data_IF_451880221652
#
_entry.id   IF_451880221652
#
_cell.length_a   1.000
_cell.length_b   1.000
_cell.length_c   1.000
_cell.angle_alpha   90.00
_cell.angle_beta   90.00
_cell.angle_gamma   90.00
#
_symmetry.space_group_name_H-M   'P 1'
#
loop_
_entity.id
_entity.type
_entity.pdbx_description
1 polymer ?
#
# COMPACT_ATOMS: atom_id res chain seq x y z
N UNK A 1 39.75 -25.72 7.74
CA UNK A 1 38.79 -24.77 6.89
C UNK A 1 37.79 -23.90 7.75
N UNK A 2 38.32 -22.37 7.53
CA UNK A 2 37.68 -21.47 8.58
C UNK A 2 35.97 -21.14 7.68
N UNK A 3 34.81 -20.35 8.58
CA UNK A 3 33.62 -20.73 7.95
C UNK A 3 33.58 -19.44 7.00
N UNK A 4 32.69 -19.28 6.02
CA UNK A 4 32.71 -18.31 5.51
C UNK A 4 32.06 -16.89 5.90
N UNK A 5 32.96 -16.21 5.77
CA UNK A 5 32.62 -14.73 6.41
C UNK A 5 31.75 -14.12 5.49
N UNK A 6 30.40 -13.85 7.04
CA UNK A 6 29.15 -13.00 6.76
C UNK A 6 29.44 -11.65 6.15
N UNK A 7 29.18 -11.46 5.19
CA UNK A 7 29.53 -9.89 4.43
C UNK A 7 28.10 -9.06 5.11
N UNK A 8 28.57 -8.39 5.98
CA UNK A 8 28.02 -7.24 6.99
C UNK A 8 27.52 -5.89 6.47
N UNK A 9 26.86 -5.95 5.32
CA UNK A 9 26.26 -4.86 4.75
C UNK A 9 24.94 -4.20 5.60
N UNK A 10 26.18 -3.60 6.77
CA UNK A 10 25.04 -2.69 7.95
C UNK A 10 25.29 -0.89 6.81
N UNK A 11 24.21 -0.66 6.28
CA UNK A 11 24.24 0.83 5.84
C UNK A 11 22.94 0.98 6.45
N UNK A 12 22.98 2.07 6.95
CA UNK A 12 21.87 3.39 7.73
C UNK A 12 20.45 3.61 6.91
N UNK A 13 19.71 3.27 6.87
CA UNK A 13 18.59 4.61 6.13
C UNK A 13 18.96 5.79 5.65
N UNK A 14 18.50 6.21 4.72
CA UNK A 14 18.98 7.64 4.67
C UNK A 14 18.66 8.78 6.08
N UNK A 15 19.61 9.50 6.31
CA UNK A 15 19.15 10.49 7.43
C UNK A 15 17.96 11.60 6.58
N UNK A 16 16.44 11.03 7.30
CA UNK A 16 15.23 12.43 6.92
C UNK A 16 16.06 13.70 7.21
N UNK A 17 15.81 14.40 6.10
CA UNK A 17 16.44 15.69 7.01
C UNK A 17 15.78 16.33 8.07
N UNK A 18 16.03 16.86 8.73
CA UNK A 18 15.50 17.09 10.47
C UNK A 18 14.51 18.50 9.56
N UNK A 19 13.04 18.41 9.78
CA UNK A 19 11.49 19.11 9.60
C UNK A 19 11.87 19.48 10.80
N UNK A 20 11.65 20.76 11.03
CA UNK A 20 11.26 21.74 12.46
C UNK A 20 9.59 22.52 12.09
N UNK A 21 8.95 22.07 12.96
CA UNK A 21 7.45 23.02 12.38
C UNK A 21 7.57 24.00 12.44
N UNK A 22 6.81 25.08 11.48
CA UNK A 22 6.99 26.16 11.99
C UNK A 22 5.80 26.41 12.88
N UNK A 23 6.12 26.96 14.20
CA UNK A 23 5.20 27.16 15.38
C UNK A 23 3.69 27.24 15.13
N UNK A 24 2.60 26.10 15.35
CA UNK A 24 1.22 26.54 15.64
C UNK A 24 1.21 27.57 17.12
N UNK A 25 0.75 28.53 17.14
CA UNK A 25 0.38 29.48 18.07
C UNK A 25 -0.87 29.22 19.05
N UNK A 26 -0.56 28.71 20.13
CA UNK A 26 -1.63 28.82 21.04
C UNK A 26 -2.91 28.92 20.50
N UNK A 27 -4.09 28.01 20.77
CA UNK A 27 -5.47 27.88 21.20
C UNK A 27 -5.78 27.89 22.73
N UNK A 28 -6.43 28.31 23.35
CA UNK A 28 -5.98 27.88 24.70
C UNK A 28 -7.89 28.03 24.90
N UNK A 29 -7.73 26.58 25.65
CA UNK A 29 -9.23 26.34 26.76
C UNK A 29 -10.59 27.25 26.29
N UNK A 30 -11.57 26.20 25.81
CA UNK A 30 -12.97 27.13 26.34
C UNK A 30 -13.32 26.06 27.42
N UNK A 31 -14.15 26.77 27.88
CA UNK A 31 -15.00 26.66 29.34
C UNK A 31 -16.14 26.25 28.87
N UNK A 32 -16.41 25.45 29.91
CA UNK A 32 -17.79 24.61 30.12
C UNK A 32 -18.82 25.62 30.13
N UNK A 33 -20.15 25.06 29.31
CA UNK A 33 -21.12 25.30 29.84
C UNK A 33 -22.44 24.67 29.53
N UNK A 34 -23.46 24.54 30.67
CA UNK A 34 -24.53 23.11 30.78
C UNK A 34 -26.13 23.74 29.64
N UNK A 35 -26.03 22.24 29.47
CA UNK A 35 -27.39 21.71 29.27
C UNK A 35 -28.47 23.12 28.57
N UNK A 36 -28.89 22.41 27.16
CA UNK A 36 -30.30 22.26 26.68
C UNK A 36 -30.98 21.23 26.01
N UNK A 37 -31.74 20.45 25.90
CA UNK A 37 -32.02 19.07 25.26
C UNK A 37 -33.86 19.74 25.14
N UNK A 38 -34.43 18.96 23.78
CA UNK A 38 -34.50 20.35 22.34
C UNK A 38 -35.65 20.46 21.74
N UNK A 39 -35.84 21.17 20.86
CA UNK A 39 -37.21 21.13 20.03
C UNK A 39 -36.61 21.15 18.67
N UNK A 40 -37.40 20.23 18.05
CA UNK A 40 -37.30 19.80 16.84
C UNK A 40 -38.06 21.04 15.72
N UNK A 41 -37.42 21.18 14.73
CA UNK A 41 -38.20 21.31 13.15
C UNK A 41 -37.09 21.68 11.80
N UNK A 42 -37.63 20.74 10.99
CA UNK A 42 -37.42 21.41 9.60
C UNK A 42 -35.78 20.31 9.13
N UNK A 43 -35.86 19.17 8.20
CA UNK A 43 -35.00 19.05 7.53
C UNK A 43 -35.13 19.82 6.21
N UNK A 44 -34.31 20.37 5.61
CA UNK A 44 -34.43 21.34 4.27
C UNK A 44 -33.17 20.94 3.85
N UNK A 45 -33.29 19.87 2.80
CA UNK A 45 -32.77 19.22 1.77
C UNK A 45 -32.30 20.22 0.63
N UNK A 46 -30.91 20.67 1.62
CA UNK A 46 -29.91 21.63 0.46
C UNK A 46 -28.57 20.74 -0.56
N UNK A 47 -29.74 20.94 -1.61
CA UNK A 47 -28.71 20.02 -3.18
C UNK A 47 -27.49 20.99 -3.33
N UNK A 48 -26.37 20.28 -3.28
CA UNK A 48 -24.98 21.09 -3.27
C UNK A 48 -25.00 20.78 -5.15
N UNK A 49 -25.27 22.17 -5.85
CA UNK A 49 -24.92 22.12 -7.07
C UNK A 49 -23.79 21.95 -7.30
N UNK A 50 -22.90 21.52 -8.34
CA UNK A 50 -21.41 21.05 -8.81
C UNK A 50 -21.71 22.32 -10.04
N UNK A 51 -20.62 22.69 -9.68
CA UNK A 51 -20.48 24.23 -10.89
C UNK A 51 -19.23 23.61 -11.70
N UNK A 52 -19.50 22.85 -13.11
CA UNK A 52 -18.63 22.98 -13.80
C UNK A 52 -18.30 23.97 -14.43
N UNK A 53 -16.53 24.47 -14.22
CA UNK A 53 -16.05 25.99 -15.19
C UNK A 53 -15.08 25.28 -15.75
N UNK A 54 -14.83 25.18 -17.29
CA UNK A 54 -13.45 24.67 -18.10
C UNK A 54 -13.74 26.04 -18.44
N UNK A 55 -12.14 26.00 -18.10
CA UNK A 55 -11.33 27.55 -18.40
C UNK A 55 -10.26 27.22 -19.74
N UNK A 56 -10.71 27.39 -21.24
CA UNK A 56 -9.72 27.35 -21.93
C UNK A 56 -8.62 28.27 -22.12
N UNK A 57 -7.57 28.32 -21.59
CA UNK A 57 -7.24 29.40 -22.49
C UNK A 57 -5.55 29.03 -23.55
N UNK A 58 -6.15 29.96 -24.90
CA UNK A 58 -5.51 29.70 -26.10
C UNK A 58 -4.67 31.37 -26.00
N UNK A 59 -3.53 31.52 -26.06
CA UNK A 59 -3.18 32.70 -27.27
C UNK A 59 -1.91 33.60 -26.52
N UNK A 60 -1.09 33.60 -27.95
CA UNK A 60 -0.30 34.77 -28.02
C UNK A 60 1.13 34.73 -27.93
N UNK A 61 2.02 34.13 -28.72
CA UNK A 61 3.42 35.10 -28.65
C UNK A 61 3.31 36.24 -28.83
N UNK A 62 4.44 37.02 -28.13
CA UNK A 62 4.80 38.13 -28.65
C UNK A 62 6.57 38.04 -28.82
N UNK A 63 7.22 38.68 -29.93
CA UNK A 63 8.43 38.64 -30.04
C UNK A 63 8.87 39.83 -30.55
N UNK A 64 10.13 40.19 -29.64
CA UNK A 64 10.29 41.39 -29.95
C UNK A 64 12.32 41.64 -29.92
N UNK A 65 12.67 42.83 -30.68
CA UNK A 65 13.86 42.49 -30.92
C UNK A 65 15.11 42.82 -30.14
N UNK A 66 16.19 42.91 -29.95
CA UNK A 66 17.28 43.59 -29.38
C UNK A 66 18.51 43.71 -30.32
N UNK A 67 18.55 44.70 -30.81
CA UNK A 67 19.43 45.61 -31.77
C UNK A 67 20.89 45.26 -31.68
N UNK A 68 21.16 44.92 -32.79
CA UNK A 68 23.18 44.71 -33.05
C UNK A 68 23.47 46.10 -33.02
N UNK A 69 24.86 46.48 -31.64
CA UNK A 69 25.41 47.67 -31.59
C UNK A 69 26.83 47.42 -31.94
N UNK A 70 27.42 47.86 -32.91
CA UNK A 70 28.52 47.53 -33.24
C UNK A 70 29.71 48.89 -32.99
N UNK A 71 30.53 48.47 -31.90
CA UNK A 71 31.36 49.52 -31.47
C UNK A 71 32.57 48.99 -31.48
N UNK A 72 33.47 49.02 -32.56
CA UNK A 72 34.96 48.99 -32.65
C UNK A 72 36.08 49.22 -31.65
N UNK A 73 36.96 48.42 -30.98
CA UNK A 73 38.10 48.77 -30.38
C UNK A 73 39.19 47.78 -30.04
N UNK A 74 40.20 48.34 -30.53
CA UNK A 74 40.96 46.96 -30.73
C UNK A 74 41.83 46.41 -29.13
N UNK A 75 42.34 45.75 -28.78
CA UNK A 75 43.25 45.69 -27.73
C UNK A 75 43.67 44.51 -27.11
N UNK A 76 44.63 43.45 -27.66
CA UNK A 76 44.45 42.33 -27.25
C UNK A 76 44.70 41.54 -25.98
N UNK A 77 44.43 40.10 -25.65
CA UNK A 77 45.00 39.15 -24.86
C UNK A 77 44.32 38.28 -24.57
N UNK A 78 45.03 36.90 -24.74
CA UNK A 78 44.41 35.55 -23.76
C UNK A 78 42.93 35.42 -24.20
N UNK A 79 42.60 34.58 -25.14
CA UNK A 79 41.70 33.31 -25.15
C UNK A 79 41.92 32.49 -24.10
N UNK A 80 41.10 32.38 -23.16
CA UNK A 80 40.64 30.97 -22.59
C UNK A 80 39.32 30.28 -23.59
N UNK A 81 40.00 29.51 -23.90
CA UNK A 81 38.89 28.07 -24.08
C UNK A 81 37.92 28.05 -22.95
N UNK A 82 36.90 27.90 -23.30
CA UNK A 82 36.61 27.14 -21.82
C UNK A 82 36.48 25.68 -22.34
N UNK A 83 37.17 24.62 -21.01
CA UNK A 83 37.04 23.62 -20.99
C UNK A 83 35.71 23.27 -21.50
N UNK A 84 35.08 22.64 -22.22
CA UNK A 84 34.06 21.95 -22.26
C UNK A 84 33.47 21.50 -21.00
N UNK A 85 32.48 22.38 -20.48
CA UNK A 85 31.66 21.78 -19.54
C UNK A 85 31.21 19.66 -20.18
N UNK A 86 31.57 19.33 -19.15
CA UNK A 86 31.28 17.72 -19.11
C UNK A 86 29.78 17.73 -18.78
N UNK A 87 28.82 17.62 -19.74
CA UNK A 87 27.83 17.20 -19.74
C UNK A 87 27.25 16.41 -18.45
N UNK A 88 26.96 16.61 -18.27
CA UNK A 88 26.73 14.65 -16.93
C UNK A 88 25.72 13.66 -17.64
N UNK A 89 26.15 12.85 -17.78
CA UNK A 89 25.73 11.97 -18.94
C UNK A 89 24.13 11.71 -18.82
N UNK A 90 23.21 11.76 -19.65
CA UNK A 90 22.03 12.22 -19.74
C UNK A 90 21.09 10.93 -18.40
N UNK A 91 20.40 11.12 -17.76
CA UNK A 91 20.15 10.28 -16.75
C UNK A 91 19.49 9.47 -17.97
N UNK A 92 19.33 8.30 -17.09
CA UNK A 92 18.60 6.65 -17.72
C UNK A 92 17.59 7.20 -17.47
N UNK A 93 16.45 6.75 -18.41
CA UNK A 93 15.16 6.56 -18.18
C UNK A 93 14.54 4.72 -17.47
N UNK A 94 14.18 5.21 -16.57
CA UNK A 94 13.41 4.02 -16.06
C UNK A 94 12.06 4.20 -15.59
N UNK A 95 11.31 3.20 -16.41
CA UNK A 95 9.50 3.54 -16.67
C UNK A 95 8.97 2.32 -15.92
N UNK A 96 8.03 2.55 -14.62
CA UNK A 96 7.25 1.79 -14.20
C UNK A 96 5.90 1.98 -14.54
N UNK A 97 5.33 0.67 -15.06
CA UNK A 97 4.27 0.42 -15.81
C UNK A 97 3.50 -0.10 -14.68
N UNK A 98 2.42 1.25 -13.93
CA UNK A 98 1.33 0.39 -12.88
C UNK A 98 -0.24 -0.06 -13.87
N UNK A 99 -0.11 -1.26 -13.57
CA UNK A 99 -1.54 -1.57 -14.11
C UNK A 99 -2.21 -1.64 -12.48
N UNK A 100 -3.27 -0.93 -12.61
CA UNK A 100 -3.80 -0.66 -11.41
C UNK A 100 -5.66 -0.23 -11.92
N UNK A 101 -6.61 -0.57 -10.26
CA UNK A 101 -7.96 0.46 -10.71
C UNK A 101 -8.05 1.78 -10.83
N UNK A 102 -8.50 2.63 -12.05
CA UNK A 102 -8.65 3.75 -11.58
C UNK A 102 -10.30 4.54 -11.92
N UNK A 103 -11.04 2.98 -12.53
CA UNK A 103 -12.53 3.91 -12.63
C UNK A 103 -13.30 2.67 -12.02
N UNK A 104 -12.59 2.13 -11.43
CA UNK A 104 -13.71 0.42 -11.49
C UNK A 104 -13.91 0.28 -9.37
N UNK A 105 -14.17 -0.45 -9.14
CA UNK A 105 -14.96 -0.30 -7.46
C UNK A 105 -13.95 -0.66 -6.56
N UNK A 106 -12.63 -0.11 -6.81
CA UNK A 106 -11.67 -0.41 -6.28
C UNK A 106 -10.76 0.95 -6.39
N UNK A 107 -11.16 1.72 -7.42
CA UNK A 107 -10.51 2.78 -7.41
C UNK A 107 -10.13 3.97 -6.03
N UNK A 108 -11.11 4.07 -4.60
CA UNK A 108 -11.19 4.80 -4.25
C UNK A 108 -9.90 5.03 -3.26
N UNK A 109 -9.69 3.63 -2.83
CA UNK A 109 -8.14 2.82 -2.24
C UNK A 109 -7.04 3.56 -3.43
N UNK A 110 -7.66 3.46 -4.46
CA UNK A 110 -6.37 2.77 -5.51
C UNK A 110 -5.93 4.18 -5.68
N UNK A 111 -7.00 5.32 -5.52
CA UNK A 111 -6.55 6.57 -5.84
C UNK A 111 -5.41 7.32 -5.45
N UNK A 112 -5.40 6.91 -3.77
CA UNK A 112 -4.50 7.49 -2.84
C UNK A 112 -3.28 6.43 -2.84
N UNK A 113 -3.22 5.14 -2.80
CA UNK A 113 -2.23 4.12 -3.38
C UNK A 113 -1.21 4.98 -4.19
N UNK A 114 -2.13 5.31 -5.60
CA UNK A 114 -1.19 5.55 -6.92
C UNK A 114 -0.68 7.22 -6.39
N UNK A 115 -1.08 7.93 -5.62
CA UNK A 115 -0.85 9.14 -5.20
C UNK A 115 0.85 8.95 -4.20
N UNK A 116 0.77 8.06 -3.55
CA UNK A 116 1.71 7.53 -2.63
C UNK A 116 2.63 7.02 -3.21
N UNK A 117 2.48 6.55 -4.69
CA UNK A 117 3.48 5.94 -6.06
C UNK A 117 4.18 7.03 -6.53
N UNK A 118 3.47 8.07 -6.91
CA UNK A 118 3.69 9.08 -7.72
C UNK A 118 4.62 10.44 -7.27
N UNK A 119 4.13 10.34 -5.73
CA UNK A 119 5.15 11.48 -4.73
C UNK A 119 6.84 10.49 -4.24
N UNK A 120 5.92 9.36 -3.96
CA UNK A 120 8.01 8.23 -3.64
C UNK A 120 8.71 8.61 -4.89
N UNK A 121 8.13 8.18 -5.97
CA UNK A 121 8.76 8.63 -7.44
C UNK A 121 9.47 9.89 -7.27
N UNK A 122 8.28 11.10 -6.99
CA UNK A 122 9.17 12.35 -7.85
C UNK A 122 10.47 12.41 -6.53
N UNK A 123 10.15 12.12 -4.94
CA UNK A 123 11.08 11.87 -3.98
C UNK A 123 12.53 11.68 -4.26
N UNK A 124 12.24 10.44 -4.71
CA UNK A 124 13.19 9.45 -5.44
C UNK A 124 14.25 10.37 -6.40
N UNK A 125 13.67 10.95 -7.53
CA UNK A 125 14.05 11.82 -8.49
C UNK A 125 14.64 13.12 -8.01
N UNK A 126 13.83 13.52 -7.33
CA UNK A 126 14.60 15.15 -6.65
C UNK A 126 15.52 14.90 -5.85
N UNK A 127 15.93 13.90 -4.90
CA UNK A 127 16.84 13.61 -4.40
C UNK A 127 18.41 12.78 -4.88
N UNK A 128 17.86 12.30 -6.11
CA UNK A 128 18.57 11.75 -7.06
C UNK A 128 18.84 10.42 -5.97
N UNK A 129 17.86 9.63 -5.44
CA UNK A 129 18.66 8.52 -4.99
C UNK A 129 18.65 7.53 -5.54
N UNK A 130 18.40 7.07 -6.51
CA UNK A 130 19.36 5.80 -7.66
C UNK A 130 20.35 7.05 -8.17
N UNK A 131 21.77 6.91 -8.18
CA UNK A 131 22.17 7.83 -9.00
C UNK A 131 22.15 7.90 -10.79
N UNK A 132 21.91 8.33 -11.35
CA UNK A 132 22.39 8.54 -13.12
C UNK A 132 20.77 7.90 -13.48
N UNK A 133 19.62 7.75 -12.58
CA UNK A 133 18.81 7.13 -13.20
C UNK A 133 17.20 8.33 -12.79
N UNK A 134 16.22 8.47 -13.82
CA UNK A 134 15.19 9.32 -13.68
C UNK A 134 14.10 8.66 -14.00
N UNK A 135 13.33 8.12 -13.12
CA UNK A 135 11.77 7.18 -12.79
C UNK A 135 10.91 7.99 -13.10
N UNK A 136 10.10 7.33 -14.21
CA UNK A 136 8.91 7.22 -14.52
C UNK A 136 7.51 6.31 -14.20
N UNK A 137 6.58 6.56 -14.44
CA UNK A 137 5.35 6.06 -14.03
C UNK A 137 4.25 6.42 -15.16
N UNK A 138 3.96 5.03 -15.79
CA UNK A 138 3.28 4.76 -16.97
C UNK A 138 1.72 4.23 -16.31
N UNK A 139 0.92 4.60 -16.06
CA UNK A 139 -0.89 4.32 -15.85
C UNK A 139 -1.13 3.52 -16.44
N UNK A 140 -2.19 2.35 -16.20
CA UNK A 140 -3.16 1.67 -17.01
C UNK A 140 -4.19 1.36 -16.14
N UNK A 141 -5.54 2.23 -16.78
CA UNK A 141 -6.73 1.17 -16.01
C UNK A 141 -7.59 -0.04 -15.89
N UNK A 142 -7.43 -0.81 -15.55
CA UNK A 142 -7.62 -2.04 -15.33
C UNK A 142 -9.11 -2.23 -15.15
N UNK A 143 -9.56 -1.23 -14.53
CA UNK A 143 -11.20 -1.38 -13.61
C UNK A 143 -11.77 -2.48 -13.11
N UNK A 144 -10.41 -2.91 -11.94
CA UNK A 144 -10.80 -4.31 -11.50
C UNK A 144 -11.39 -5.15 -12.49
N UNK A 145 -11.16 -5.45 -13.56
CA UNK A 145 -12.07 -6.06 -14.78
C UNK A 145 -10.70 -7.22 -15.53
N UNK A 146 -10.67 -8.08 -14.83
CA UNK A 146 -9.71 -9.28 -15.32
C UNK A 146 -9.30 -9.59 -16.94
N UNK A 147 -10.66 -9.49 -17.79
CA UNK A 147 -10.46 -9.02 -18.75
C UNK A 147 -9.34 -8.33 -19.61
N UNK A 148 -9.14 -7.19 -18.87
CA UNK A 148 -8.17 -6.18 -19.15
C UNK A 148 -6.55 -6.28 -18.75
N UNK A 149 -6.42 -6.90 -17.79
CA UNK A 149 -4.96 -7.49 -17.62
C UNK A 149 -4.22 -7.58 -18.04
N UNK A 150 -4.22 -8.51 -19.17
CA UNK A 150 -3.41 -8.91 -20.21
C UNK A 150 -3.03 -8.28 -21.16
N UNK A 151 -4.41 -7.43 -22.09
CA UNK A 151 -4.17 -6.45 -23.01
C UNK A 151 -3.37 -5.05 -22.28
N UNK A 152 -3.91 -5.07 -20.67
CA UNK A 152 -3.01 -3.45 -19.66
C UNK A 152 -1.60 -3.91 -19.81
N UNK A 153 -1.29 -5.05 -19.20
CA UNK A 153 0.42 -5.74 -19.61
C UNK A 153 1.14 -5.34 -20.78
N UNK A 154 0.26 -5.70 -21.87
CA UNK A 154 1.11 -5.41 -23.11
C UNK A 154 1.41 -3.95 -23.63
N UNK A 155 -0.12 -3.14 -22.80
CA UNK A 155 0.23 -1.45 -23.42
C UNK A 155 1.02 -0.86 -22.57
N UNK A 156 1.18 -1.35 -21.88
CA UNK A 156 2.57 -0.85 -20.96
C UNK A 156 3.72 -1.30 -21.29
N UNK A 157 3.92 -2.25 -21.51
CA UNK A 157 5.04 -2.87 -22.03
C UNK A 157 5.79 -2.06 -23.59
N UNK A 158 4.44 -2.44 -24.45
CA UNK A 158 4.56 -1.49 -25.55
C UNK A 158 5.17 0.10 -25.51
N UNK A 159 4.50 0.57 -24.36
CA UNK A 159 4.64 2.12 -24.03
C UNK A 159 6.51 2.20 -23.34
N UNK A 160 7.02 1.25 -23.51
CA UNK A 160 8.21 1.16 -22.59
C UNK A 160 8.45 1.05 -21.41
N UNK A 161 7.22 0.54 -20.43
CA UNK A 161 7.49 -0.35 -19.11
C UNK A 161 8.52 -1.28 -19.01
N UNK A 162 9.71 -0.69 -18.11
CA UNK A 162 10.92 -1.58 -17.74
C UNK A 162 10.97 -2.54 -16.46
N UNK A 163 9.79 -2.30 -15.56
CA UNK A 163 8.80 -3.14 -14.70
C UNK A 163 7.62 -2.85 -14.68
N UNK A 164 6.89 -4.50 -14.23
CA UNK A 164 5.43 -3.99 -14.03
C UNK A 164 4.91 -3.72 -12.71
N UNK A 165 4.55 -2.60 -11.90
CA UNK A 165 3.45 -3.10 -10.40
C UNK A 165 2.08 -3.32 -11.11
N UNK A 166 1.63 -4.31 -10.23
CA UNK A 166 0.08 -3.97 -9.93
C UNK A 166 -0.47 -4.45 -8.34
N UNK A 167 -1.11 -3.67 -7.66
CA UNK A 167 -2.18 -4.41 -7.02
C UNK A 167 -2.84 -5.01 -6.73
N UNK A 168 -3.30 -4.96 -7.69
CA UNK A 168 -4.53 -6.52 -8.65
C UNK A 168 -4.35 -7.97 -8.26
N UNK A 169 -4.61 -8.67 -7.02
CA UNK A 169 -4.12 -9.80 -7.02
C UNK A 169 -4.56 -10.50 -8.50
N UNK A 170 -5.63 -10.48 -8.99
CA UNK A 170 -5.98 -11.33 -10.38
C UNK A 170 -5.05 -11.06 -11.24
N UNK A 171 -4.42 -10.24 -11.39
CA UNK A 171 -4.13 -9.92 -12.67
C UNK A 171 -2.70 -10.43 -12.66
N UNK A 172 -1.79 -10.68 -11.21
CA UNK A 172 -0.70 -11.19 -11.42
C UNK A 172 -0.78 -12.68 -11.22
N UNK A 173 -1.52 -13.59 -11.30
CA UNK A 173 -2.48 -14.69 -11.85
C UNK A 173 -2.33 -14.85 -12.78
N UNK A 174 -2.89 -13.62 -13.60
CA UNK A 174 -3.16 -14.19 -15.45
C UNK A 174 -2.05 -13.47 -15.91
N UNK A 175 -1.26 -13.06 -15.54
CA UNK A 175 -0.13 -12.64 -16.17
C UNK A 175 1.10 -13.34 -16.10
N UNK A 176 1.42 -14.11 -14.84
CA UNK A 176 2.68 -15.47 -14.52
C UNK A 176 3.54 -15.93 -15.61
N UNK A 177 2.64 -16.63 -16.35
CA UNK A 177 3.43 -17.30 -17.45
C UNK A 177 3.81 -16.13 -18.97
N UNK A 178 3.04 -14.89 -19.15
CA UNK A 178 3.91 -14.10 -19.89
C UNK A 178 4.66 -13.34 -19.65
N UNK A 179 4.55 -13.23 -17.86
CA UNK A 179 5.98 -12.56 -17.29
C UNK A 179 7.32 -13.15 -17.24
N UNK A 180 7.08 -14.50 -17.28
CA UNK A 180 7.97 -15.71 -17.05
C UNK A 180 8.45 -15.91 -19.02
N UNK A 181 7.73 -16.01 -19.76
CA UNK A 181 7.91 -15.99 -21.41
C UNK A 181 8.71 -14.64 -21.85
N UNK A 182 8.55 -13.94 -21.13
CA UNK A 182 8.76 -11.64 -21.72
C UNK A 182 10.32 -11.76 -20.77
N UNK A 183 10.92 -12.75 -19.67
CA UNK A 183 11.70 -12.41 -18.55
C UNK A 183 11.42 -10.91 -17.85
N UNK A 184 9.90 -10.47 -17.60
CA UNK A 184 9.56 -9.10 -17.30
C UNK A 184 8.76 -9.42 -15.55
N UNK A 185 9.60 -8.86 -14.86
CA UNK A 185 9.51 -8.78 -13.76
C UNK A 185 7.91 -7.67 -13.30
N UNK A 186 7.45 -8.03 -12.10
CA UNK A 186 6.46 -7.87 -11.66
C UNK A 186 6.64 -7.50 -10.70
N UNK A 187 6.07 -6.23 -9.87
CA UNK A 187 6.48 -6.07 -8.24
C UNK A 187 4.91 -6.62 -8.02
N UNK A 188 4.10 -6.92 -6.54
CA UNK A 188 3.12 -6.81 -6.54
C UNK A 188 2.64 -6.64 -4.51
N UNK A 189 2.05 -6.38 -4.29
CA UNK A 189 1.18 -6.08 -2.78
C UNK A 189 0.05 -7.28 -2.60
N UNK A 190 -0.68 -7.59 -3.20
CA UNK A 190 -1.90 -8.38 -3.08
C UNK A 190 -1.52 -10.36 -3.42
N UNK A 191 -0.52 -10.79 -3.54
CA UNK A 191 -0.06 -12.09 -3.72
C UNK A 191 -0.54 -13.07 -3.14
N UNK A 192 -0.70 -13.99 -4.01
CA UNK A 192 -1.44 -15.62 -3.84
C UNK A 192 0.14 -16.17 -3.86
N UNK A 193 -0.22 -17.50 -3.27
CA UNK A 193 0.90 -18.68 -3.57
C UNK A 193 0.63 -19.24 -4.85
N UNK A 194 -0.29 -19.26 -5.55
CA UNK A 194 -0.26 -20.03 -6.86
C UNK A 194 -0.23 -18.94 -7.87
N UNK A 195 -0.04 -17.51 -7.75
CA UNK A 195 0.32 -16.32 -8.66
C UNK A 195 1.72 -16.27 -8.54
N UNK A 196 2.21 -16.93 -7.31
CA UNK A 196 4.07 -16.46 -7.30
C UNK A 196 5.09 -18.03 -7.31
N UNK A 197 4.49 -18.97 -6.76
CA UNK A 197 4.68 -20.59 -6.71
C UNK A 197 4.56 -20.96 -7.79
N UNK A 198 5.65 -21.92 -8.27
CA UNK A 198 6.98 -21.70 -8.35
C UNK A 198 7.61 -20.78 -8.34
N UNK A 199 8.83 -20.14 -7.53
CA UNK A 199 9.22 -18.51 -7.85
C UNK A 199 9.87 -18.30 -9.01
N UNK A 200 9.55 -16.67 -9.60
CA UNK A 200 9.60 -16.33 -11.27
C UNK A 200 10.12 -14.96 -11.19
N UNK A 201 9.33 -14.20 -12.05
CA UNK A 201 9.48 -13.18 -12.51
C UNK A 201 8.79 -12.33 -11.45
N UNK A 202 7.68 -12.92 -10.62
CA UNK A 202 7.03 -12.32 -9.62
C UNK A 202 7.49 -11.77 -8.67
N UNK A 203 7.48 -10.65 -7.88
CA UNK A 203 7.97 -10.45 -6.49
C UNK A 203 6.72 -9.46 -6.10
N UNK A 204 7.20 -9.98 -4.64
CA UNK A 204 5.73 -9.47 -3.45
C UNK A 204 6.72 -8.73 -2.40
N UNK A 205 6.31 -7.14 -2.45
CA UNK A 205 7.28 -6.34 -1.95
C UNK A 205 6.70 -6.42 -0.95
N UNK A 206 7.10 -6.01 0.46
CA UNK A 206 6.20 -5.62 1.94
C UNK A 206 4.47 -6.31 1.68
N UNK A 207 4.71 -7.13 1.51
CA UNK A 207 3.11 -7.94 1.32
C UNK A 207 3.89 -9.44 1.85
N UNK A 208 2.94 -10.35 2.74
CA UNK A 208 2.88 -11.68 2.62
C UNK A 208 1.85 -11.99 1.78
N UNK A 209 1.91 -13.50 1.56
CA UNK A 209 0.98 -14.39 0.80
C UNK A 209 -0.28 -14.31 1.49
N UNK A 210 -1.47 -14.16 0.75
CA UNK A 210 -3.59 -13.45 1.45
C UNK A 210 -3.12 -14.92 2.04
N UNK A 211 -3.32 -16.34 1.89
CA UNK A 211 -3.14 -17.54 2.22
C UNK A 211 -2.46 -17.51 3.81
N UNK A 212 -1.02 -16.84 4.00
CA UNK A 212 -0.70 -16.89 4.98
C UNK A 212 -0.99 -15.68 5.95
N UNK A 213 -1.69 -14.65 5.59
CA UNK A 213 -2.02 -13.64 6.23
C UNK A 213 -3.32 -14.27 7.12
N UNK A 214 -4.31 -15.05 6.08
CA UNK A 214 -5.20 -15.41 7.07
C UNK A 214 -4.77 -16.72 8.08
N UNK A 215 -3.62 -17.14 8.08
CA UNK A 215 -3.52 -18.19 8.72
C UNK A 215 -2.68 -17.67 10.12
N UNK A 216 -2.15 -16.74 9.66
CA UNK A 216 -0.91 -16.18 10.57
C UNK A 216 -2.44 -15.44 11.81
N UNK A 217 -3.35 -14.88 11.09
CA UNK A 217 -4.22 -13.69 11.71
C UNK A 217 -4.93 -14.77 12.85
N UNK A 218 -5.21 -15.85 12.69
CA UNK A 218 -6.01 -16.25 13.20
C UNK A 218 -5.36 -16.81 14.65
N UNK A 219 -3.79 -17.35 13.87
CA UNK A 219 -2.65 -18.20 15.15
C UNK A 219 -2.27 -16.96 16.02
N UNK A 220 -2.00 -15.29 15.86
CA UNK A 220 -1.89 -14.34 16.88
C UNK A 220 -3.36 -14.04 17.50
N UNK A 221 -4.49 -14.58 17.15
CA UNK A 221 -5.56 -14.42 17.87
C UNK A 221 -5.82 -15.34 18.91
N UNK A 222 -5.64 -16.49 18.71
CA UNK A 222 -5.73 -17.37 19.62
C UNK A 222 -4.46 -17.72 20.76
N UNK A 223 -3.10 -16.75 20.55
CA UNK A 223 -2.19 -16.58 21.30
C UNK A 223 -2.72 -14.84 22.31
N UNK A 224 -3.04 -14.23 21.82
CA UNK A 224 -2.72 -12.90 22.10
C UNK A 224 -3.81 -12.50 22.29
N UNK A 225 -5.22 -12.70 21.84
CA UNK A 225 -6.71 -12.03 21.96
C UNK A 225 -7.14 -12.18 23.38
N UNK A 226 -7.00 -10.91 24.19
CA UNK A 226 -7.28 -11.29 25.74
C UNK A 226 -9.03 -11.71 25.97
N UNK A 227 -9.83 -11.75 24.68
CA UNK A 227 -10.74 -11.89 24.95
C UNK A 227 -11.36 -13.47 24.50
N UNK A 228 -9.91 -14.26 24.16
CA UNK A 228 -10.11 -15.63 23.19
C UNK A 228 -11.05 -16.68 24.15
N UNK A 229 -11.45 -17.28 23.71
CA UNK A 229 -12.52 -18.09 24.26
C UNK A 229 -11.53 -19.46 24.99
N UNK A 230 -11.86 -19.79 26.07
CA UNK A 230 -10.80 -20.62 27.05
C UNK A 230 -11.52 -22.32 27.30
N UNK A 231 -12.61 -22.07 26.88
CA UNK A 231 -13.72 -23.31 27.44
C UNK A 231 -14.29 -24.04 26.52
N UNK A 232 -14.42 -23.25 25.07
CA UNK A 232 -14.49 -23.86 23.96
C UNK A 232 -13.99 -23.54 22.49
N UNK A 233 -13.62 -24.19 21.61
CA UNK A 233 -13.69 -23.70 20.24
C UNK A 233 -14.22 -21.95 19.87
N UNK A 234 -13.57 -21.18 19.55
CA UNK A 234 -14.18 -19.76 19.08
C UNK A 234 -14.37 -20.36 17.32
N UNK A 235 -15.95 -19.72 17.37
CA UNK A 235 -16.55 -20.07 16.20
C UNK A 235 -16.24 -18.61 15.53
N UNK A 236 -15.51 -19.25 14.05
CA UNK A 236 -15.52 -17.99 13.25
C UNK A 236 -15.71 -18.45 11.83
N UNK A 237 -16.43 -17.44 10.95
CA UNK A 237 -16.46 -17.41 9.10
C UNK A 237 -15.79 -16.15 8.89
N UNK A 238 -16.19 -15.69 7.51
CA UNK A 238 -15.81 -14.57 6.61
C UNK A 238 -16.84 -14.23 5.80
N UNK A 239 -16.86 -13.33 4.69
CA UNK A 239 -17.70 -12.83 3.51
C UNK A 239 -17.11 -11.75 2.98
N UNK A 240 -16.84 -12.46 1.74
CA UNK A 240 -16.19 -11.03 0.83
C UNK A 240 -16.63 -11.36 -0.59
N UNK A 241 -16.60 -10.58 -1.58
CA UNK A 241 -16.79 -11.03 -2.78
C UNK A 241 -15.50 -11.94 -3.54
N UNK A 242 -16.40 -12.85 -4.45
CA UNK A 242 -15.41 -13.90 -5.15
C UNK A 242 -14.86 -13.40 -6.13
N UNK A 243 -13.43 -13.04 -5.49
CA UNK A 243 -12.09 -12.34 -5.84
C UNK A 243 -10.89 -13.22 -5.58
N UNK A 244 -9.95 -13.25 -6.15
CA UNK A 244 -8.86 -13.83 -5.77
C UNK A 244 -8.33 -13.20 -4.25
N UNK A 245 -8.26 -12.17 -3.71
CA UNK A 245 -7.80 -11.67 -2.51
C UNK A 245 -8.63 -12.86 -1.38
N UNK A 246 -10.25 -12.19 -1.31
CA UNK A 246 -10.96 -12.75 -0.70
C UNK A 246 -11.23 -14.21 -0.42
N UNK A 247 -10.66 -14.97 -1.69
CA UNK A 247 -10.77 -16.59 -1.59
C UNK A 247 -10.04 -16.65 -0.74
N UNK A 248 -8.38 -16.17 -1.02
CA UNK A 248 -7.44 -17.04 -0.76
C UNK A 248 -6.82 -16.79 1.08
N UNK A 249 -7.50 -15.14 1.14
CA UNK A 249 -7.57 -15.02 2.50
C UNK A 249 -8.37 -15.93 3.30
N UNK A 250 -9.82 -16.43 3.41
CA UNK A 250 -10.37 -17.17 3.89
C UNK A 250 -9.89 -18.68 3.44
N UNK A 251 -9.32 -19.22 2.90
CA UNK A 251 -8.57 -20.30 2.33
C UNK A 251 -7.74 -20.72 3.35
N UNK A 252 -6.73 -19.45 3.78
CA UNK A 252 -5.57 -19.34 4.96
C UNK A 252 -6.54 -19.65 6.31
N UNK A 253 -7.17 -18.87 6.48
CA UNK A 253 -8.05 -18.83 7.70
C UNK A 253 -8.70 -20.43 8.13
N UNK A 254 -9.46 -20.95 7.53
CA UNK A 254 -9.93 -22.31 6.94
C UNK A 254 -8.85 -23.16 7.30
N UNK A 255 -7.79 -23.06 6.90
CA UNK A 255 -6.64 -24.28 6.84
C UNK A 255 -6.09 -24.11 8.21
N UNK A 256 -6.04 -22.87 8.80
CA UNK A 256 -5.62 -22.72 10.40
C UNK A 256 -6.37 -23.74 11.22
N UNK A 257 -7.91 -23.30 11.09
CA UNK A 257 -9.05 -23.90 12.19
C UNK A 257 -9.00 -25.67 11.71
N UNK A 258 -8.52 -26.15 10.20
CA UNK A 258 -8.68 -27.08 10.42
C UNK A 258 -7.44 -27.67 11.23
N UNK A 259 -6.60 -27.40 11.18
CA UNK A 259 -5.01 -27.73 11.97
C UNK A 259 -5.54 -27.65 13.06
N UNK A 260 -6.28 -26.90 13.77
CA UNK A 260 -6.35 -26.36 14.93
C UNK A 260 -8.04 -26.65 15.48
N UNK A 261 -8.77 -27.45 15.63
CA UNK A 261 -10.07 -27.53 15.72
C UNK A 261 -10.35 -27.87 17.42
N UNK A 262 -9.34 -28.06 18.14
CA UNK A 262 -9.27 -27.43 19.66
C UNK A 262 -9.63 -25.52 19.95
N UNK A 263 -9.23 -25.05 18.84
CA UNK A 263 -9.29 -23.37 19.09
C UNK A 263 -10.58 -23.04 18.77
N UNK A 264 -10.35 -23.75 17.02
CA UNK A 264 -11.95 -22.78 16.75
C UNK A 264 -12.78 -23.94 15.70
N UNK A 265 -13.82 -23.80 15.43
CA UNK A 265 -14.73 -24.30 14.29
C UNK A 265 -15.32 -23.02 12.95
N UNK A 266 -15.12 -23.51 12.08
CA UNK A 266 -15.41 -22.79 10.79
C UNK A 266 -16.61 -23.25 11.00
N UNK A 267 -17.39 -21.47 10.62
CA UNK A 267 -18.76 -21.42 10.31
C UNK A 267 -19.08 -21.08 8.45
N UNK A 268 -17.72 -20.94 7.54
CA UNK A 268 -18.02 -20.84 6.34
C UNK A 268 -17.13 -19.85 5.82
N UNK A 269 -17.02 -19.84 4.36
CA UNK A 269 -16.54 -18.99 3.18
C UNK A 269 -17.62 -18.41 2.49
N UNK A 270 -18.39 -17.44 2.68
CA UNK A 270 -19.16 -16.72 1.98
C UNK A 270 -18.50 -15.80 0.98
N UNK A 271 -18.78 -16.57 -0.35
CA UNK A 271 -18.21 -15.69 -1.41
C UNK A 271 -19.45 -15.11 -2.44
N UNK A 272 -19.69 -13.71 -2.44
CA UNK A 272 -21.04 -13.32 -3.53
C UNK A 272 -19.89 -12.64 -4.66
N UNK A 273 -20.77 -12.22 -5.50
CA UNK A 273 -20.66 -11.29 -6.70
C UNK A 273 -20.31 -9.99 -6.62
N UNK A 274 -19.70 -9.06 -6.83
CA UNK A 274 -19.75 -7.70 -6.06
C UNK A 274 -21.13 -7.26 -5.68
N UNK A 275 -21.35 -7.23 -4.68
CA UNK A 275 -22.35 -6.44 -3.76
C UNK A 275 -21.96 -5.64 -2.81
N UNK A 276 -23.22 -4.83 -2.70
CA UNK A 276 -23.13 -4.10 -0.87
C UNK A 276 -24.56 -4.07 -0.24
N UNK A 277 -24.97 -5.23 -0.28
CA UNK A 277 -25.75 -6.10 0.77
C UNK A 277 -25.53 -7.17 1.03
N UNK A 278 -25.49 -7.60 2.12
CA UNK A 278 -24.65 -8.77 2.62
C UNK A 278 -25.58 -9.50 3.54
N UNK A 279 -26.92 -9.58 3.75
CA UNK A 279 -27.90 -9.82 4.65
C UNK A 279 -27.72 -11.32 4.51
N UNK A 280 -28.07 -12.17 3.51
CA UNK A 280 -27.41 -13.68 3.75
C UNK A 280 -26.10 -13.84 4.26
N UNK A 281 -25.27 -13.08 4.46
CA UNK A 281 -23.63 -13.28 5.12
C UNK A 281 -23.70 -13.30 6.58
N UNK A 282 -24.17 -11.80 6.74
CA UNK A 282 -24.66 -11.90 7.95
C UNK A 282 -25.60 -12.39 8.74
N UNK A 283 -26.71 -13.02 8.27
CA UNK A 283 -27.52 -14.36 9.06
C UNK A 283 -26.86 -15.41 9.12
N UNK A 284 -25.86 -15.64 8.39
CA UNK A 284 -24.89 -16.71 8.61
C UNK A 284 -24.18 -16.68 9.39
N UNK A 285 -23.36 -15.44 9.95
CA UNK A 285 -22.05 -15.06 10.98
C UNK A 285 -22.43 -14.53 12.17
N UNK A 286 -24.00 -14.39 12.55
CA UNK A 286 -24.17 -13.24 13.51
C UNK A 286 -23.63 -13.69 15.02
N UNK A 287 -24.02 -15.06 14.87
CA UNK A 287 -23.65 -15.70 15.87
C UNK A 287 -21.86 -16.42 16.02
N UNK A 288 -21.14 -15.93 14.85
CA UNK A 288 -19.54 -16.16 15.63
C UNK A 288 -19.39 -15.36 16.73
N UNK A 289 -18.18 -16.28 17.06
CA UNK A 289 -16.97 -15.18 18.17
C UNK A 289 -16.32 -14.25 16.93
N UNK A 290 -15.78 -14.70 16.35
CA UNK A 290 -14.99 -13.63 15.37
C UNK A 290 -15.64 -14.01 13.81
N UNK A 291 -15.48 -12.90 13.14
CA UNK A 291 -16.08 -12.83 11.77
C UNK A 291 -14.87 -11.61 11.32
N UNK A 292 -14.05 -12.57 9.89
CA UNK A 292 -13.65 -11.70 8.72
C UNK A 292 -14.50 -11.15 7.59
N UNK A 293 -14.77 -9.62 7.97
CA UNK A 293 -15.88 -8.88 7.30
C UNK A 293 -15.07 -9.08 5.62
N UNK A 294 -16.31 -7.97 5.06
CA UNK A 294 -15.47 -8.07 3.38
C UNK A 294 -15.18 -6.40 3.43
N UNK A 295 -14.16 -6.70 2.21
CA UNK A 295 -13.66 -5.22 2.21
C UNK A 295 -14.16 -4.88 0.75
N UNK A 296 -14.39 -3.38 0.78
CA UNK A 296 -14.78 -2.86 1.88
C UNK A 296 -16.05 -3.27 3.29
N UNK A 297 -15.61 -2.85 3.96
CA UNK A 297 -16.26 -3.59 5.21
C UNK A 297 -17.60 -3.26 6.31
N UNK A 298 -17.65 -1.48 4.92
CA UNK A 298 -18.50 -0.61 5.79
C UNK A 298 -20.45 -1.01 5.59
N UNK A 299 -20.69 -1.37 4.75
CA UNK A 299 -22.13 -1.54 4.70
C UNK A 299 -22.46 -3.32 5.46
N UNK A 300 -21.49 -4.07 5.60
CA UNK A 300 -21.80 -5.58 6.33
C UNK A 300 -21.71 -5.42 7.49
N UNK A 301 -21.09 -4.40 8.33
CA UNK A 301 -20.64 -4.47 9.69
C UNK A 301 -22.11 -3.75 9.97
N UNK A 302 -22.19 -2.76 9.12
CA UNK A 302 -23.80 -2.15 9.60
C UNK A 302 -24.85 -2.82 9.88
N UNK A 303 -24.65 -3.56 8.69
CA UNK A 303 -26.03 -4.78 8.72
C UNK A 303 -25.75 -6.06 9.79
N UNK A 304 -24.69 -6.23 10.09
CA UNK A 304 -24.62 -7.22 11.26
C UNK A 304 -24.67 -7.18 11.96
N UNK A 305 -24.31 -5.70 12.86
CA UNK A 305 -25.05 -5.03 13.68
C UNK A 305 -26.27 -4.82 13.96
N UNK A 306 -27.20 -4.25 12.97
CA UNK A 306 -28.40 -4.11 12.97
C UNK A 306 -29.29 -5.35 12.88
N UNK A 307 -28.41 -6.23 12.53
CA UNK A 307 -29.30 -7.74 13.04
C UNK A 307 -28.74 -8.52 14.34
N UNK A 308 -28.44 -7.63 14.71
CA UNK A 308 -27.59 -8.46 16.29
C UNK A 308 -26.57 -9.37 16.71
N UNK A 309 -25.74 -9.24 15.42
CA UNK A 309 -24.60 -10.28 15.62
C UNK A 309 -23.44 -9.17 16.49
N UNK A 310 -22.98 -10.26 17.16
CA UNK A 310 -21.60 -9.30 18.25
C UNK A 310 -20.55 -9.84 17.84
N UNK A 311 -19.77 -10.34 17.09
CA UNK A 311 -18.63 -11.01 16.76
C UNK A 311 -17.44 -9.93 17.04
N UNK A 312 -16.86 -9.88 17.38
CA UNK A 312 -14.88 -9.06 17.19
C UNK A 312 -14.47 -9.34 15.57
N UNK A 313 -14.79 -8.33 14.91
CA UNK A 313 -14.26 -8.06 13.47
C UNK A 313 -12.62 -8.51 13.33
N UNK A 314 -12.09 -9.19 12.79
CA UNK A 314 -10.78 -9.30 12.12
C UNK A 314 -10.46 -9.07 10.94
N UNK A 315 -9.35 -8.46 10.33
CA UNK A 315 -9.17 -8.40 9.53
C UNK A 315 -7.94 -7.66 9.30
N UNK A 316 -7.41 -7.31 7.90
CA UNK A 316 -5.72 -7.11 7.30
C UNK A 316 -5.78 -5.93 6.88
N UNK A 317 -4.63 -5.59 6.65
CA UNK A 317 -4.54 -3.64 5.87
C UNK A 317 -5.20 -3.33 5.05
N UNK A 318 -5.92 -4.73 4.29
CA UNK A 318 -7.32 -3.90 2.72
C UNK A 318 -8.33 -3.31 3.78
N UNK A 319 -8.65 -3.92 4.93
CA UNK A 319 -9.69 -3.14 5.37
C UNK A 319 -9.67 -1.57 5.83
N UNK A 320 -8.41 -1.43 6.46
CA UNK A 320 -7.94 -0.12 6.90
C UNK A 320 -7.58 0.70 5.46
N UNK A 321 -7.28 0.55 4.16
CA UNK A 321 -7.71 1.01 3.05
C UNK A 321 -8.85 1.24 3.29
N UNK A 322 -9.56 1.68 3.48
CA UNK A 322 -10.82 2.21 3.36
C UNK A 322 -12.03 2.79 5.02
N UNK A 323 -11.02 2.74 5.64
CA UNK A 323 -11.92 3.45 7.30
C UNK A 323 -12.17 5.00 6.69
N UNK A 324 -12.36 5.54 5.52
CA UNK A 324 -12.80 6.67 5.30
C UNK A 324 -14.50 6.36 5.08
N UNK A 325 -14.85 4.93 4.81
CA UNK A 325 -16.31 4.73 4.51
C UNK A 325 -16.85 4.70 5.99
N UNK A 326 -16.09 4.01 6.69
CA UNK A 326 -16.46 3.78 8.45
C UNK A 326 -17.04 5.33 8.82
N UNK A 327 -15.86 6.40 9.03
CA UNK A 327 -15.83 7.78 9.33
C UNK A 327 -17.49 8.22 8.44
N UNK A 328 -17.52 8.41 7.33
CA UNK A 328 -18.38 8.78 6.22
C UNK A 328 -19.46 8.32 7.31
N UNK A 329 -19.37 6.94 7.33
CA UNK A 329 -21.36 6.24 8.10
C UNK A 329 -21.13 6.79 9.41
N UNK A 330 -20.15 7.02 10.15
CA UNK A 330 -19.94 7.13 11.82
C UNK A 330 -20.31 6.07 12.90
N UNK A 331 -19.45 4.81 11.82
CA UNK A 331 -19.25 3.58 12.12
C UNK A 331 -18.55 2.70 12.91
N UNK A 332 -17.88 4.01 13.76
CA UNK A 332 -16.67 3.06 14.89
C UNK A 332 -17.03 2.74 15.73
N UNK A 333 -18.43 2.90 16.50
CA UNK A 333 -18.92 2.41 17.23
C UNK A 333 -19.10 0.38 17.32
N UNK A 334 -19.57 0.48 15.67
CA UNK A 334 -19.86 -0.65 15.38
C UNK A 334 -18.71 -1.48 15.24
N UNK A 335 -17.68 -1.27 14.81
CA UNK A 335 -15.98 -2.07 14.44
C UNK A 335 -15.39 -1.99 16.22
N UNK A 336 -15.74 -1.35 17.44
CA UNK A 336 -15.17 -0.99 17.59
C UNK A 336 -14.15 -2.36 18.54
N UNK A 337 -13.07 -2.08 19.06
CA UNK A 337 -12.28 -3.40 19.20
C UNK A 337 -11.47 -4.60 18.02
N UNK A 338 -11.93 -4.13 16.50
CA UNK A 338 -11.58 -4.99 15.52
C UNK A 338 -9.83 -5.07 15.86
N UNK A 339 -9.44 -6.11 15.31
CA UNK A 339 -8.01 -6.01 14.88
C UNK A 339 -7.45 -6.76 13.49
N UNK A 340 -6.59 -6.02 13.66
CA UNK A 340 -5.84 -5.72 12.45
C UNK A 340 -4.60 -6.10 11.40
N UNK A 341 -4.29 -7.12 11.29
CA UNK A 341 -3.08 -7.88 11.50
C UNK A 341 -2.34 -7.10 9.61
N UNK A 342 -1.11 -6.18 9.66
CA UNK A 342 -0.79 -5.61 8.80
C UNK A 342 0.95 -5.81 8.77
N UNK A 343 0.99 -5.45 7.73
CA UNK A 343 2.54 -5.65 6.73
C UNK A 343 3.43 -4.22 6.83
N UNK A 344 2.66 -3.16 7.50
CA UNK A 344 3.71 -1.86 7.52
C UNK A 344 2.94 -0.87 8.69
N UNK A 345 3.26 -0.29 9.47
CA UNK A 345 2.92 0.81 10.35
C UNK A 345 1.67 1.83 10.08
N UNK A 346 1.13 2.59 11.26
CA UNK A 346 0.37 3.08 11.07
C UNK A 346 0.95 4.58 11.30
N UNK A 347 -0.29 5.55 10.82
CA UNK A 347 -0.08 6.77 11.00
C UNK A 347 0.40 7.59 12.31
N UNK A 348 -0.14 7.09 13.30
CA UNK A 348 0.15 7.16 15.19
C UNK A 348 1.36 6.71 15.07
N UNK A 349 2.31 5.41 14.29
CA UNK A 349 3.52 5.14 14.40
C UNK A 349 4.59 6.35 14.78
N UNK A 350 5.83 5.70 14.73
CA UNK A 350 7.23 7.01 14.97
C UNK A 350 7.96 6.55 13.81
N UNK A 351 7.74 5.06 13.09
CA UNK A 351 8.90 4.35 12.48
C UNK A 351 9.20 5.55 11.20
N UNK A 352 10.70 5.49 10.46
CA UNK A 352 11.35 5.96 9.52
C UNK A 352 10.52 6.19 7.98
N UNK A 353 9.67 4.82 7.62
CA UNK A 353 8.90 5.11 6.77
C UNK A 353 7.52 6.16 7.23
N UNK A 354 7.12 5.86 7.88
CA UNK A 354 5.55 6.42 7.94
C UNK A 354 6.13 7.92 8.28
N UNK A 355 7.36 8.47 8.81
CA UNK A 355 7.91 9.63 8.80
C UNK A 355 7.90 10.56 7.62
N UNK A 356 8.06 9.87 6.96
CA UNK A 356 8.83 9.98 5.19
C UNK A 356 7.32 10.32 4.72
N UNK A 357 6.44 9.12 4.93
CA UNK A 357 5.17 9.44 3.98
C UNK A 357 4.53 10.63 4.19
N UNK A 358 4.32 10.60 5.53
CA UNK A 358 3.80 11.85 6.37
C UNK A 358 4.34 13.18 5.69
N UNK A 359 5.51 13.35 5.82
CA UNK A 359 6.47 14.71 4.85
C UNK A 359 6.24 14.61 3.73
N UNK A 360 6.29 13.25 3.20
CA UNK A 360 5.59 13.94 1.22
C UNK A 360 4.04 13.80 1.44
N UNK A 361 2.98 13.43 1.58
CA UNK A 361 2.14 13.44 2.06
C UNK A 361 1.69 15.61 2.24
N UNK A 362 1.51 16.06 3.30
CA UNK A 362 1.93 17.25 3.48
C UNK A 362 2.72 17.91 2.92
N UNK A 363 3.48 17.67 1.77
CA UNK A 363 4.26 18.60 0.90
C UNK A 363 3.78 19.06 0.19
N UNK A 364 2.90 17.49 -0.68
CA UNK A 364 2.62 17.66 -2.04
C UNK A 364 0.90 17.91 -1.89
N UNK A 365 0.32 17.59 -0.92
CA UNK A 365 -1.09 17.42 -0.65
C UNK A 365 -1.49 18.03 0.67
N UNK A 366 -1.06 19.47 0.97
CA UNK A 366 -1.31 20.03 2.13
C UNK A 366 -2.96 20.51 2.51
N UNK A 367 -3.77 20.24 1.18
CA UNK A 367 -4.92 20.61 1.75
C UNK A 367 -6.26 19.40 1.50
N UNK A 368 -5.58 18.33 1.65
CA UNK A 368 -6.24 16.96 1.72
C UNK A 368 -4.73 15.96 2.29
N UNK A 369 -4.29 16.33 3.07
CA UNK A 369 -3.49 15.87 4.10
C UNK A 369 -4.25 14.72 5.47
N UNK A 370 -4.81 15.71 5.92
CA UNK A 370 -5.54 15.31 6.91
C UNK A 370 -6.97 14.39 6.70
N UNK A 371 -7.52 14.31 5.61
CA UNK A 371 -8.40 13.62 5.25
C UNK A 371 -7.71 12.61 4.60
N UNK A 372 -6.60 12.50 4.15
CA UNK A 372 -6.23 11.36 3.16
C UNK A 372 -5.92 10.58 4.39
N UNK A 373 -5.09 10.77 5.53
CA UNK A 373 -4.80 10.61 6.79
C UNK A 373 -5.87 9.77 7.30
N UNK A 374 -7.16 10.43 7.45
CA UNK A 374 -8.38 9.12 8.24
C UNK A 374 -8.84 8.77 7.57
N UNK A 375 -8.88 8.92 5.82
CA UNK A 375 -8.93 7.40 4.64
C UNK A 375 -8.31 6.11 5.34
N UNK A 376 -7.21 6.32 6.09
CA UNK A 376 -6.56 5.14 6.39
C UNK A 376 -5.06 4.92 5.63
N UNK A 377 -5.03 3.64 5.54
CA UNK A 377 -4.11 2.93 4.96
C UNK A 377 -3.20 3.49 3.50
N UNK A 378 -4.15 3.79 2.82
CA UNK A 378 -4.27 3.63 1.31
C UNK A 378 -2.86 4.45 1.06
N UNK A 379 -2.29 5.54 1.60
CA UNK A 379 -1.31 6.25 1.25
C UNK A 379 -0.14 5.92 1.78
N UNK A 380 -0.39 5.10 2.78
CA UNK A 380 0.83 3.89 3.76
C UNK A 380 1.13 2.77 3.00
N UNK A 381 0.76 2.66 1.76
CA UNK A 381 1.23 1.66 0.61
C UNK A 381 2.68 2.12 -0.08
N UNK A 382 2.95 3.78 0.11
CA UNK A 382 4.01 3.96 0.09
C UNK A 382 5.33 3.06 0.83
N UNK A 383 4.74 2.62 1.47
CA UNK A 383 6.16 1.45 2.51
C UNK A 383 6.43 0.65 1.45
N UNK A 384 5.50 0.20 0.56
CA UNK A 384 5.59 -0.91 -0.01
C UNK A 384 6.78 -0.46 -1.59
N UNK A 385 6.11 0.47 -2.04
CA UNK A 385 6.98 1.41 -3.25
C UNK A 385 8.38 1.31 -2.85
N UNK A 386 8.77 1.74 -1.37
CA UNK A 386 9.90 2.26 -1.00
C UNK A 386 10.61 0.90 -0.96
N UNK A 387 10.21 -0.18 -1.05
CA UNK A 387 10.96 -1.89 -1.05
C UNK A 387 11.12 -1.46 -2.19
N UNK A 388 10.78 -1.74 -2.67
CA UNK A 388 10.33 -1.67 -4.67
C UNK A 388 11.61 -1.10 -5.17
N UNK A 389 11.51 0.48 -4.77
CA UNK A 389 12.82 1.12 -5.28
C UNK A 389 13.97 1.07 -4.79
N UNK A 390 14.28 0.83 -3.05
CA UNK A 390 15.33 0.12 -3.08
C UNK A 390 15.96 -0.91 -3.36
N UNK A 391 15.39 -1.90 -4.14
CA UNK A 391 15.31 -3.10 -4.34
C UNK A 391 16.43 -2.73 -6.21
N UNK A 392 14.82 -2.05 -6.64
CA UNK A 392 15.79 -1.23 -7.85
C UNK A 392 17.04 -0.46 -8.06
N UNK A 393 17.27 0.46 -6.72
CA UNK A 393 18.44 0.83 -5.92
C UNK A 393 19.57 0.02 -6.31
N UNK A 394 19.52 -1.29 -5.59
CA UNK A 394 20.56 -2.35 -5.40
C UNK A 394 20.77 -2.98 -6.89
N UNK A 395 19.74 -2.92 -7.68
CA UNK A 395 20.05 -3.79 -8.86
C UNK A 395 20.91 -2.45 -9.99
N UNK A 396 20.41 -1.32 -10.06
CA UNK A 396 21.70 0.17 -10.41
C UNK A 396 22.52 0.16 -9.50
N UNK A 397 22.92 0.22 -8.39
CA UNK A 397 24.55 0.03 -7.44
C UNK A 397 24.82 -1.19 -8.36
N UNK A 398 24.85 -2.43 -8.57
CA UNK A 398 25.50 -3.24 -9.48
C UNK A 398 25.85 -3.54 -10.38
N UNK A 399 24.68 -3.11 -11.28
CA UNK A 399 25.14 -3.24 -12.67
C UNK A 399 25.22 -2.28 -13.28
N UNK A 400 25.11 -0.87 -12.77
CA UNK A 400 24.98 0.40 -13.29
C UNK A 400 24.14 1.29 -14.46
N UNK A 401 23.52 1.91 -14.64
CA UNK A 401 22.24 2.56 -14.66
C UNK A 401 21.42 1.98 -15.97
N UNK A 402 22.84 2.12 -16.89
CA UNK A 402 22.63 1.49 -18.36
C UNK A 402 22.76 -0.11 -18.06
N UNK A 403 22.49 -0.91 -17.51
CA UNK A 403 22.85 -2.45 -17.47
C UNK A 403 21.05 -2.69 -16.45
N UNK A 404 20.27 -1.50 -16.45
CA UNK A 404 19.20 -2.13 -15.37
C UNK A 404 17.99 -2.48 -16.66
N UNK A 405 17.47 -3.54 -16.12
CA UNK A 405 15.91 -4.21 -16.56
C UNK A 405 15.87 -5.65 -15.49
N UNK A 406 14.72 -6.00 -15.97
CA UNK A 406 14.31 -7.18 -15.50
C UNK A 406 15.04 -8.35 -14.89
N UNK A 407 16.46 -8.71 -15.53
CA UNK A 407 17.43 -9.71 -15.18
C UNK A 407 18.32 -8.89 -13.55
N UNK A 408 18.64 -7.53 -14.17
CA UNK A 408 19.50 -6.90 -12.85
C UNK A 408 18.49 -6.95 -11.73
N UNK A 409 17.32 -6.80 -11.58
CA UNK A 409 16.49 -6.86 -10.39
C UNK A 409 15.99 -8.50 -9.94
N UNK A 410 16.08 -9.19 -10.84
CA UNK A 410 16.09 -11.00 -10.25
C UNK A 410 17.46 -11.15 -10.15
N UNK A 411 18.42 -10.92 -10.47
CA UNK A 411 19.85 -10.99 -9.64
C UNK A 411 20.07 -10.49 -8.58
N UNK A 412 19.71 -8.75 -8.24
CA UNK A 412 19.78 -8.14 -6.72
C UNK A 412 18.76 -8.81 -5.95
N UNK A 413 17.43 -9.33 -6.76
CA UNK A 413 16.50 -9.85 -5.21
C UNK A 413 17.29 -10.96 -4.56
N UNK A 414 17.83 -11.69 -5.25
CA UNK A 414 18.85 -13.11 -5.00
C UNK A 414 19.44 -13.19 -3.16
N UNK A 415 19.86 -11.90 -3.11
CA UNK A 415 20.03 -11.48 -1.95
C UNK A 415 19.95 -9.99 -1.03
N UNK A 416 18.65 -9.80 -1.66
CA UNK A 416 17.71 -8.89 -1.02
C UNK A 416 17.84 -8.61 0.42
N UNK A 417 18.10 -7.60 1.13
CA UNK A 417 17.92 -7.44 2.58
C UNK A 417 17.50 -5.95 3.05
N UNK A 418 16.68 -5.52 3.61
CA UNK A 418 16.33 -4.26 3.85
C UNK A 418 16.41 -4.27 5.33
N UNK A 419 16.86 -3.09 6.40
CA UNK A 419 17.08 -3.15 7.62
C UNK A 419 16.15 -1.81 7.66
N UNK A 420 14.71 -1.60 8.37
CA UNK A 420 14.53 -0.21 8.53
C UNK A 420 14.01 -0.46 10.40
N UNK A 421 14.79 1.12 11.16
CA UNK A 421 14.40 1.21 12.36
C UNK A 421 15.08 0.10 13.20
N UNK A 422 16.46 -0.90 12.69
CA UNK A 422 16.84 -1.56 13.50
C UNK A 422 16.47 -2.87 13.07
N UNK A 423 15.89 -3.02 12.27
CA UNK A 423 14.84 -4.23 11.84
C UNK A 423 14.94 -4.51 10.73
N UNK A 424 15.80 -6.06 10.68
CA UNK A 424 15.61 -6.56 8.89
C UNK A 424 14.19 -7.21 8.78
N UNK A 425 13.24 -6.18 8.00
CA UNK A 425 11.91 -5.96 7.74
C UNK A 425 11.89 -6.60 6.50
N UNK A 426 12.78 -6.66 5.52
CA UNK A 426 12.50 -7.04 4.47
C UNK A 426 13.79 -8.26 3.57
N UNK A 427 13.24 -9.64 3.29
CA UNK A 427 14.29 -10.10 2.50
C UNK A 427 14.25 -11.16 1.72
N UNK A 428 14.81 -11.07 0.09
CA UNK A 428 14.19 -11.99 -1.03
C UNK A 428 15.67 -13.14 -0.76
N UNK A 429 15.38 -13.90 -1.54
CA UNK A 429 16.09 -15.36 -1.57
C UNK A 429 16.21 -15.72 -2.95
N UNK A 430 17.20 -16.66 -3.23
CA UNK A 430 17.05 -17.24 -4.41
C UNK A 430 16.09 -18.06 -5.02
N UNK A 431 15.03 -18.42 -3.63
CA UNK A 431 14.19 -19.31 -3.53
C UNK A 431 12.21 -18.70 -2.74
N UNK A 432 12.87 -17.61 -2.07
CA UNK A 432 11.59 -16.67 -1.50
C UNK A 432 11.47 -15.47 -2.09
N UNK A 433 10.04 -15.55 -2.78
CA UNK A 433 9.38 -14.50 -3.22
C UNK A 433 8.17 -13.24 -2.93
N UNK A 434 8.35 -13.68 -0.92
CA UNK A 434 7.94 -12.47 -0.15
C UNK A 434 8.70 -12.15 0.18
N UNK A 435 9.03 -10.26 0.42
CA UNK A 435 10.07 -9.99 0.96
C UNK A 435 9.72 -9.70 2.35
N UNK A 436 8.65 -9.60 2.89
CA UNK A 436 8.35 -9.03 4.32
C UNK A 436 8.50 -10.33 5.39
N UNK A 437 9.21 -10.02 6.36
CA UNK A 437 9.56 -10.52 7.33
C UNK A 437 8.73 -10.88 9.07
N UNK A 438 8.21 -9.82 9.25
CA UNK A 438 7.02 -9.58 9.81
C UNK A 438 5.57 -8.44 9.59
N UNK A 439 4.89 -9.34 10.69
CA UNK A 439 3.55 -8.42 10.54
C UNK A 439 3.38 -7.93 12.23
N UNK A 440 2.63 -6.78 12.02
CA UNK A 440 2.06 -6.05 13.03
C UNK A 440 0.86 -6.06 13.20
N UNK A 441 0.28 -6.48 14.69
CA UNK A 441 -1.42 -6.33 15.17
C UNK A 441 -1.55 -4.92 15.18
N UNK A 442 -2.67 -4.65 15.42
CA UNK A 442 -3.29 -3.11 15.95
C UNK A 442 -4.72 -3.49 16.15
N UNK A 443 -5.47 -2.36 17.32
CA UNK A 443 -6.55 -2.97 17.84
C UNK A 443 -7.28 -1.77 17.71
N UNK A 444 -8.48 -1.40 16.85
CA UNK A 444 -9.41 -0.48 16.60
C UNK A 444 -9.94 -0.08 18.22
N UNK A 445 -10.05 1.15 18.21
CA UNK A 445 -10.90 2.05 19.88
C UNK A 445 -11.71 3.57 18.93
N UNK A 446 -12.93 2.53 18.80
CA UNK A 446 -13.87 3.59 18.66
C UNK A 446 -13.90 4.94 19.64
N UNK A 447 -13.28 4.99 20.40
CA UNK A 447 -13.23 6.62 21.40
C UNK A 447 -12.41 7.28 20.40
N UNK A 448 -11.32 7.03 20.20
CA UNK A 448 -10.28 7.74 19.87
C UNK A 448 -10.36 7.87 18.24
N UNK A 449 -11.48 7.15 17.78
CA UNK A 449 -11.63 6.96 16.23
C UNK A 449 -9.88 6.86 15.52
N UNK A 450 -9.72 5.81 16.13
CA UNK A 450 -7.85 4.89 15.47
C UNK A 450 -7.46 3.95 15.85
N UNK A 451 -6.80 3.41 15.57
CA UNK A 451 -5.69 1.83 16.01
C UNK A 451 -4.75 1.81 17.02
N UNK A 452 -4.78 1.10 17.32
CA UNK A 452 -3.47 1.36 18.33
C UNK A 452 -2.73 -0.05 18.26
N UNK A 453 -1.64 -0.22 17.99
CA UNK A 453 -0.33 -1.14 17.85
C UNK A 453 -0.30 -2.13 19.41
N UNK A 454 -0.85 -3.19 19.25
CA UNK A 454 -0.78 -4.49 20.46
C UNK A 454 0.58 -5.15 20.09
N UNK A 455 0.88 -5.47 21.43
CA UNK A 455 2.07 -6.56 21.38
C UNK A 455 1.55 -8.20 21.12
N UNK A 456 3.00 -8.92 20.54
CA UNK A 456 4.20 -8.63 20.21
C UNK A 456 4.17 -7.38 19.03
N UNK A 457 5.52 -6.85 18.97
CA UNK A 457 5.22 -5.74 18.17
C UNK A 457 5.55 -6.23 16.92
N UNK A 458 6.38 -7.13 16.79
CA UNK A 458 7.23 -8.34 15.68
C UNK A 458 6.69 -9.53 15.40
N UNK A 459 5.42 -9.64 14.98
CA UNK A 459 5.13 -10.89 14.78
C UNK A 459 5.69 -11.75 13.49
N UNK A 460 6.04 -13.25 13.54
CA UNK A 460 6.85 -13.80 12.77
C UNK A 460 5.33 -14.20 11.52
N UNK A 461 5.22 -13.85 10.50
CA UNK A 461 4.45 -14.65 9.49
C UNK A 461 4.66 -16.30 9.75
N UNK A 462 3.16 -16.79 9.45
CA UNK A 462 3.33 -18.86 9.77
C UNK A 462 2.82 -19.28 8.01
N UNK A 463 3.81 -19.45 7.48
CA UNK A 463 3.08 -20.17 6.28
C UNK A 463 1.96 -20.97 6.27
N UNK A 464 0.83 -21.07 5.58
CA UNK A 464 -0.44 -21.65 5.68
C UNK A 464 0.57 -23.13 5.04
N UNK A 465 -0.50 -24.50 5.26
CA UNK A 465 -0.28 -25.20 4.44
C UNK A 465 -0.36 -24.99 2.94
N UNK A 466 0.43 -25.75 1.78
CA UNK A 466 -0.29 -26.16 0.60
C UNK A 466 -1.20 -27.16 0.40
N UNK A 467 -2.21 -26.84 -0.45
CA UNK A 467 -3.33 -27.21 -0.55
C UNK A 467 -2.90 -29.35 -1.29
#
# INVERSE_FOLDING_TARGET
>A
MPPPVAATSSRHPIPIPSWTPRGSNGWSRRPTNTAHTPSESNAEVRSMKVSRTIGVIFLALAILPLTISCGGGDGGSSTIVPEPTQESPEAVVITIGNLTDLTGPASVAMTTINMGLEDLVRYYNEQKLIPGVRLEVLHYDGQYDPSKDIPGYERLKEKGADIIFTPVASAVIALKPRLEADRMVLFTVAPSKGAVEPGGYVFAVGSPFSEDLGYTLLKWVAENAPDFPKDRPARIGGAFWKDAYGHTLLTGAEAYVKDHPDQYVWDGSHLTGITFTWSTEVEALKDCDYVIPPVPMNTFVKEFRDAGGKARFIGTHAHDAFMGLIDDGNLWDEINGTLFLRASELWNDEGTTVKLMKQLLHQNHPDDAEAIIREGCGYLTGYNFYVMLELMRKAVEVGGPQSFGSEAIFEAAESFSLTIDGVERETFTETRRISINYLLMYELRAAEEDEFRVPPLWYPIVPAPDE
#
